data_IF_643103905205
#
_entry.id   IF_643103905205
#
_cell.length_a   1.000
_cell.length_b   1.000
_cell.length_c   1.000
_cell.angle_alpha   90.00
_cell.angle_beta   90.00
_cell.angle_gamma   90.00
#
_symmetry.space_group_name_H-M   'P 1'
#
loop_
_entity.id
_entity.type
_entity.pdbx_description
1 polymer ?
#
# COMPACT_ATOMS: atom_id res chain seq x y z
N UNK A 1 -24.58 -12.37 -4.53
CA UNK A 1 -23.09 -11.42 -4.27
C UNK A 1 -23.05 -10.91 -3.12
N UNK A 2 -22.31 -11.11 -2.48
CA UNK A 2 -21.75 -10.66 -0.80
C UNK A 2 -21.54 -9.15 -0.49
N UNK A 3 -21.75 -8.34 -1.61
CA UNK A 3 -21.31 -6.44 -1.46
C UNK A 3 -19.90 -6.70 -0.97
N UNK A 4 -19.15 -7.25 -1.21
CA UNK A 4 -17.75 -6.79 -0.64
C UNK A 4 -16.94 -6.97 -2.22
N UNK A 5 -15.84 -6.09 -2.41
CA UNK A 5 -14.85 -6.07 -3.47
C UNK A 5 -14.03 -7.38 -3.17
N UNK A 6 -13.20 -7.23 -4.46
CA UNK A 6 -12.68 -9.05 -4.40
C UNK A 6 -11.77 -8.92 -3.34
N UNK A 7 -11.72 -10.33 -2.78
CA UNK A 7 -11.03 -10.56 -1.35
C UNK A 7 -9.28 -10.93 -2.65
N UNK A 8 -8.39 -9.86 -2.14
CA UNK A 8 -7.21 -9.45 -2.43
C UNK A 8 -6.41 -10.78 -1.76
N UNK A 9 -6.31 -11.12 -0.24
CA UNK A 9 -5.78 -12.36 0.37
C UNK A 9 -6.08 -13.55 0.00
N UNK A 10 -7.47 -14.13 -0.27
CA UNK A 10 -7.73 -15.25 -0.98
C UNK A 10 -7.35 -15.48 -2.45
N UNK A 11 -7.14 -14.63 -3.34
CA UNK A 11 -6.64 -14.95 -4.56
C UNK A 11 -5.18 -14.89 -4.50
N UNK A 12 -4.57 -14.29 -3.39
CA UNK A 12 -2.83 -14.80 -2.83
C UNK A 12 -2.54 -15.98 -2.56
N UNK A 13 -3.56 -16.25 -1.38
CA UNK A 13 -3.14 -17.77 -0.97
C UNK A 13 -3.98 -18.80 -2.08
N UNK A 14 -4.86 -18.67 -3.05
CA UNK A 14 -5.17 -19.40 -4.50
C UNK A 14 -4.18 -19.77 -5.36
N UNK A 15 -2.87 -18.79 -5.52
CA UNK A 15 -2.50 -18.61 -6.76
C UNK A 15 -1.10 -19.52 -5.89
N UNK A 16 -0.92 -19.39 -4.46
CA UNK A 16 0.12 -20.18 -3.46
C UNK A 16 0.40 -21.34 -3.71
N UNK A 17 -1.47 -22.09 -3.18
CA UNK A 17 -1.93 -23.21 -3.64
C UNK A 17 -1.87 -23.82 -4.56
N UNK A 18 -1.97 -23.15 -6.09
CA UNK A 18 -1.77 -23.90 -7.10
C UNK A 18 -0.24 -23.93 -7.16
N UNK A 19 0.87 -22.96 -6.70
CA UNK A 19 2.27 -23.49 -6.80
C UNK A 19 2.67 -24.50 -5.34
N UNK A 20 2.29 -24.38 -4.53
CA UNK A 20 3.40 -25.31 -3.37
C UNK A 20 1.71 -25.59 -2.69
N UNK A 21 1.10 -26.59 -3.09
CA UNK A 21 -0.42 -27.20 -2.71
C UNK A 21 0.30 -28.09 -1.17
N UNK A 22 1.16 -27.96 -0.38
CA UNK A 22 1.29 -28.39 0.77
C UNK A 22 1.34 -27.46 1.35
N UNK A 23 1.96 -26.60 1.55
CA UNK A 23 2.01 -25.12 1.93
C UNK A 23 0.98 -24.55 2.52
N UNK A 24 -0.26 -24.90 1.56
CA UNK A 24 -1.73 -24.46 2.01
C UNK A 24 -2.50 -25.06 2.89
N UNK A 25 -3.60 -25.24 3.93
CA UNK A 25 -3.71 -25.72 4.65
C UNK A 25 -5.37 -25.24 4.89
N UNK A 26 -6.41 -25.29 4.32
CA UNK A 26 -7.77 -24.88 5.61
C UNK A 26 -7.49 -23.16 4.73
N UNK A 27 -6.93 -22.56 3.86
CA UNK A 27 -7.02 -20.94 3.82
C UNK A 27 -5.97 -20.07 4.40
N UNK A 28 -5.22 -21.22 4.69
CA UNK A 28 -3.78 -20.90 5.91
C UNK A 28 -2.19 -21.31 5.30
N UNK A 29 -1.56 -20.44 5.17
CA UNK A 29 -0.06 -20.73 4.76
C UNK A 29 0.90 -21.27 6.03
N UNK A 30 0.89 -22.64 5.64
CA UNK A 30 1.96 -23.41 6.87
C UNK A 30 3.46 -22.81 6.21
N UNK A 31 3.79 -22.08 6.91
CA UNK A 31 5.35 -21.40 6.81
C UNK A 31 6.29 -22.41 6.73
N UNK A 32 5.85 -22.80 7.82
CA UNK A 32 7.44 -24.13 7.95
C UNK A 32 7.25 -25.14 6.48
N UNK A 33 6.47 -25.21 6.04
CA UNK A 33 5.91 -26.19 4.93
C UNK A 33 6.38 -25.87 3.68
N UNK A 34 6.55 -24.49 3.55
CA UNK A 34 7.24 -23.86 2.60
C UNK A 34 8.30 -23.43 2.23
N UNK A 35 8.77 -23.31 3.37
CA UNK A 35 10.44 -23.05 3.41
C UNK A 35 10.80 -24.38 3.20
N UNK A 36 10.55 -25.82 3.91
CA UNK A 36 10.87 -26.74 3.38
C UNK A 36 10.98 -27.00 1.79
N UNK A 37 9.46 -26.49 1.12
CA UNK A 37 9.23 -27.03 -0.10
C UNK A 37 10.27 -26.44 -0.87
N UNK A 38 10.93 -25.27 -0.96
CA UNK A 38 11.42 -24.30 -1.26
C UNK A 38 13.05 -24.50 -1.44
N UNK A 39 13.67 -25.15 0.49
CA UNK A 39 14.68 -25.85 0.25
C UNK A 39 15.94 -24.63 0.76
N UNK A 40 15.05 -23.46 1.66
CA UNK A 40 16.25 -22.54 2.41
C UNK A 40 15.68 -22.32 3.80
N UNK A 41 16.54 -23.23 4.59
CA UNK A 41 16.94 -22.43 5.75
C UNK A 41 16.85 -21.60 5.90
N UNK A 42 15.70 -20.82 6.27
CA UNK A 42 15.29 -19.07 6.77
C UNK A 42 15.42 -18.80 7.94
N UNK A 43 17.32 -18.27 8.28
CA UNK A 43 17.18 -17.66 9.74
C UNK A 43 15.70 -16.14 9.55
N UNK A 44 14.89 -17.00 10.55
CA UNK A 44 13.43 -15.87 11.59
C UNK A 44 14.19 -14.64 11.25
N UNK A 45 15.07 -14.48 12.00
CA UNK A 45 16.18 -12.66 12.49
C UNK A 45 16.97 -12.22 11.57
N UNK A 46 16.92 -12.19 10.37
CA UNK A 46 17.47 -11.70 9.31
C UNK A 46 16.72 -11.39 8.29
N UNK A 47 16.26 -10.61 8.01
CA UNK A 47 15.37 -10.36 6.82
C UNK A 47 16.27 -9.07 5.79
N UNK A 48 16.81 -9.41 4.93
CA UNK A 48 16.60 -8.56 3.78
C UNK A 48 15.89 -7.97 3.20
N UNK A 49 15.65 -7.04 3.53
CA UNK A 49 14.58 -5.72 2.54
C UNK A 49 14.47 -4.34 3.11
N UNK A 50 13.41 -3.93 2.01
CA UNK A 50 12.75 -2.35 2.51
C UNK A 50 11.83 -2.26 3.98
N UNK A 51 12.51 -1.99 5.29
CA UNK A 51 11.96 -1.99 6.47
C UNK A 51 11.54 -0.35 6.81
N UNK A 52 10.27 -0.09 7.44
CA UNK A 52 9.69 1.01 7.71
C UNK A 52 8.67 1.13 8.69
N UNK A 53 8.74 1.80 9.95
CA UNK A 53 7.13 1.69 10.85
C UNK A 53 6.07 1.90 10.04
N UNK A 54 5.30 0.86 10.51
CA UNK A 54 3.32 0.69 9.64
C UNK A 54 3.40 -0.20 8.54
N UNK A 55 4.65 -0.76 8.33
CA UNK A 55 5.06 -1.47 6.87
C UNK A 55 3.74 -2.90 7.41
N UNK A 56 3.59 -3.17 8.45
CA UNK A 56 2.56 -4.60 8.83
C UNK A 56 1.38 -3.82 8.93
N UNK A 57 0.86 -2.13 9.08
CA UNK A 57 -0.29 -1.63 9.16
C UNK A 57 -0.74 -1.45 7.43
N UNK A 58 0.19 -1.39 6.71
CA UNK A 58 -0.29 -1.00 5.02
C UNK A 58 -0.41 -2.78 4.81
N UNK A 59 -0.16 -3.95 5.00
CA UNK A 59 -0.23 -4.96 4.71
C UNK A 59 -2.08 -5.43 5.07
N UNK A 60 -2.71 -4.97 6.26
CA UNK A 60 -3.63 -5.23 6.90
C UNK A 60 -4.68 -4.18 5.97
N UNK A 61 -4.52 -2.86 5.46
CA UNK A 61 -5.02 -1.82 4.62
C UNK A 61 -5.52 -2.30 3.21
N UNK A 62 -4.38 -2.95 2.57
CA UNK A 62 -4.67 -3.69 1.26
C UNK A 62 -5.21 -4.51 1.67
N UNK A 63 -5.59 -5.23 2.56
CA UNK A 63 -6.28 -7.03 2.98
C UNK A 63 -7.88 -6.29 3.31
N UNK A 64 -8.07 -5.06 3.71
CA UNK A 64 -9.28 -4.60 4.28
C UNK A 64 -10.52 -4.65 2.62
N UNK A 65 -11.70 -5.05 3.28
CA UNK A 65 -12.42 -5.43 2.04
C UNK A 65 -13.17 -4.31 2.29
N UNK A 66 -13.79 -3.54 1.41
CA UNK A 66 -14.85 -2.58 1.17
C UNK A 66 -16.27 -2.84 0.24
N UNK A 67 -17.35 -2.12 1.24
CA UNK A 67 -18.16 -2.13 0.06
C UNK A 67 -18.54 -1.33 -0.61
N UNK A 68 -17.78 -0.02 -0.77
CA UNK A 68 -17.63 0.81 -1.55
C UNK A 68 -17.67 0.36 -2.63
N UNK A 69 -18.67 1.65 -3.43
CA UNK A 69 -19.03 1.22 -5.00
C UNK A 69 -19.12 3.08 -6.13
N UNK A 70 -18.75 2.33 -6.86
CA UNK A 70 -18.84 3.78 -8.11
C UNK A 70 -20.25 4.54 -8.53
N UNK A 71 -20.15 5.60 -8.20
CA UNK A 71 -22.24 5.98 -8.42
C UNK A 71 -21.82 6.91 -9.45
N UNK A 72 -22.57 6.55 -10.64
CA UNK A 72 -22.43 7.29 -11.98
C UNK A 72 -23.08 8.82 -11.79
N UNK A 73 -22.44 10.31 -12.16
CA UNK A 73 -22.94 11.58 -12.31
C UNK A 73 -23.09 11.84 -13.50
N UNK A 74 -24.03 11.32 -13.94
CA UNK A 74 -24.64 11.55 -15.58
C UNK A 74 -24.93 13.11 -15.96
N UNK A 75 -25.37 14.01 -14.82
CA UNK A 75 -25.60 15.07 -14.83
C UNK A 75 -24.51 15.96 -15.16
N UNK A 76 -22.98 15.61 -14.81
CA UNK A 76 -21.93 16.37 -14.62
C UNK A 76 -20.72 15.71 -15.66
N UNK A 77 -21.04 14.91 -16.24
CA UNK A 77 -20.63 14.06 -16.96
C UNK A 77 -21.05 14.79 -18.97
N UNK A 78 -20.10 14.87 -19.31
CA UNK A 78 -19.39 14.93 -21.08
C UNK A 78 -19.42 13.78 -21.74
N UNK A 79 -20.70 14.01 -22.69
CA UNK A 79 -20.47 12.89 -23.66
C UNK A 79 -20.61 11.66 -23.16
N UNK A 80 -21.85 11.34 -22.11
CA UNK A 80 -21.39 10.26 -21.48
C UNK A 80 -22.27 9.11 -22.19
N UNK A 81 -22.63 9.04 -23.36
CA UNK A 81 -23.45 7.75 -23.84
C UNK A 81 -22.35 7.53 -24.82
N UNK A 82 -21.26 8.37 -25.66
CA UNK A 82 -20.52 7.96 -26.23
C UNK A 82 -19.01 7.94 -25.93
N UNK A 83 -18.75 8.64 -25.05
CA UNK A 83 -16.89 8.59 -24.60
C UNK A 83 -16.93 7.39 -23.68
N UNK A 84 -15.54 7.11 -24.38
CA UNK A 84 -14.72 5.95 -23.84
C UNK A 84 -13.98 6.45 -22.58
N UNK A 85 -13.92 7.07 -21.85
CA UNK A 85 -12.99 7.58 -21.15
C UNK A 85 -14.11 7.63 -19.81
N UNK A 86 -13.20 8.13 -18.61
CA UNK A 86 -13.98 7.62 -17.36
C UNK A 86 -13.24 8.59 -15.98
N UNK A 87 -13.59 9.39 -15.63
CA UNK A 87 -13.21 10.37 -14.50
C UNK A 87 -13.80 9.77 -12.72
N UNK A 88 -12.96 9.51 -12.05
CA UNK A 88 -13.36 8.66 -10.98
C UNK A 88 -12.97 10.13 -9.82
N UNK A 89 -13.76 10.50 -9.20
CA UNK A 89 -13.90 11.76 -7.97
C UNK A 89 -13.98 10.62 -6.82
N UNK A 90 -12.78 11.12 -6.05
CA UNK A 90 -12.68 10.23 -4.12
C UNK A 90 -11.78 10.16 -3.74
N UNK A 91 -11.28 9.05 -2.92
CA UNK A 91 -10.58 8.74 -2.31
C UNK A 91 -9.76 7.53 -2.77
N UNK A 92 -8.27 7.82 -3.43
CA UNK A 92 -8.07 7.24 -4.67
C UNK A 92 -7.31 5.61 -4.10
N UNK A 93 -7.11 5.31 -3.14
CA UNK A 93 -7.20 3.84 -2.35
C UNK A 93 -8.15 2.81 -2.04
N UNK A 94 -9.34 3.66 -2.24
CA UNK A 94 -10.69 3.20 -2.35
C UNK A 94 -11.30 2.79 -3.60
N UNK A 95 -10.94 3.65 -4.88
CA UNK A 95 -10.99 3.34 -6.23
C UNK A 95 -9.90 2.99 -6.94
N UNK A 96 -9.17 2.29 -5.67
CA UNK A 96 -7.98 1.34 -6.46
C UNK A 96 -8.72 -0.15 -6.13
N UNK A 97 -9.00 0.11 -5.10
CA UNK A 97 -9.83 -1.26 -4.72
C UNK A 97 -11.06 -1.87 -5.19
N UNK A 98 -11.93 -0.61 -5.61
CA UNK A 98 -13.18 -1.11 -6.73
C UNK A 98 -12.71 -1.62 -7.60
N UNK A 99 -11.92 -0.80 -8.58
CA UNK A 99 -11.34 -1.03 -9.56
C UNK A 99 -10.40 -2.30 -10.21
N UNK A 100 -9.99 -2.82 -8.65
CA UNK A 100 -8.86 -4.06 -9.28
C UNK A 100 -10.03 -5.37 -9.80
N UNK A 101 -11.43 -5.38 -9.37
CA UNK A 101 -12.17 -6.48 -9.74
C UNK A 101 -12.72 -6.76 -11.46
N UNK A 102 -12.53 -5.14 -11.80
CA UNK A 102 -12.93 -5.22 -13.08
C UNK A 102 -11.91 -4.97 -13.94
N UNK A 103 -10.53 -4.58 -13.97
CA UNK A 103 -9.09 -4.05 -14.39
C UNK A 103 -8.39 -4.79 -13.94
N UNK A 104 -8.20 -6.38 -12.98
CA UNK A 104 -7.47 -6.63 -12.82
C UNK A 104 -6.33 -7.09 -13.97
N UNK A 105 -5.10 -7.44 -14.18
CA UNK A 105 -4.15 -7.23 -15.65
C UNK A 105 -4.67 -6.36 -16.43
N UNK A 106 -5.78 -5.37 -16.68
CA UNK A 106 -5.92 -4.83 -17.64
C UNK A 106 -5.60 -3.55 -18.40
N UNK A 107 -4.72 -2.85 -17.10
CA UNK A 107 -4.38 -1.91 -17.53
C UNK A 107 -3.24 -1.79 -18.52
N UNK A 108 -2.46 -0.91 -19.13
CA UNK A 108 -1.44 -0.72 -20.26
C UNK A 108 -0.47 0.10 -19.45
N UNK A 109 -1.42 1.26 -19.08
CA UNK A 109 -0.05 2.13 -18.61
C UNK A 109 -0.80 2.90 -17.27
N UNK A 110 0.17 3.19 -16.54
CA UNK A 110 -0.38 4.30 -15.58
C UNK A 110 0.38 4.79 -15.53
N UNK A 111 0.28 6.18 -15.23
CA UNK A 111 1.21 7.45 -14.93
C UNK A 111 0.48 8.10 -13.14
N UNK A 112 1.21 8.57 -12.73
CA UNK A 112 0.81 8.96 -11.30
C UNK A 112 2.42 10.33 -10.95
N UNK A 113 1.70 11.30 -10.35
CA UNK A 113 2.21 12.21 -9.75
C UNK A 113 2.32 12.14 -8.01
N UNK A 114 2.58 11.78 -7.42
CA UNK A 114 2.68 12.14 -6.19
C UNK A 114 2.82 12.70 -5.08
N UNK A 115 2.71 13.02 -3.66
CA UNK A 115 3.52 14.62 -3.23
C UNK A 115 4.79 13.66 -3.08
N UNK A 116 5.97 14.94 -2.84
CA UNK A 116 7.34 14.61 -3.21
C UNK A 116 7.87 14.75 -1.76
N UNK A 117 6.86 15.14 -0.48
CA UNK A 117 7.28 15.02 0.70
C UNK A 117 8.82 15.65 0.94
N UNK A 118 8.71 16.87 0.35
CA UNK A 118 9.15 18.04 0.44
C UNK A 118 9.23 18.66 1.82
N UNK A 119 7.98 18.29 2.84
CA UNK A 119 8.02 18.98 3.95
C UNK A 119 6.53 19.80 4.42
N UNK A 120 5.76 20.37 3.09
CA UNK A 120 5.30 21.51 2.86
C UNK A 120 4.09 20.50 2.16
N UNK A 121 4.37 19.50 1.84
CA UNK A 121 2.97 18.64 0.92
C UNK A 121 2.41 17.87 1.86
N UNK A 122 0.86 17.54 1.28
CA UNK A 122 0.02 17.39 1.52
C UNK A 122 0.03 15.59 1.34
N UNK A 123 1.05 14.49 2.54
CA UNK A 123 0.13 13.91 2.78
C UNK A 123 -0.99 12.73 2.73
N UNK A 124 -1.82 12.15 2.23
CA UNK A 124 -2.92 11.28 2.86
C UNK A 124 -3.15 10.81 3.78
N UNK A 125 -3.90 11.41 4.97
CA UNK A 125 -3.67 10.59 6.52
C UNK A 125 -4.98 9.32 5.66
N UNK A 126 -4.25 8.38 4.88
CA UNK A 126 -5.12 6.93 5.34
C UNK A 126 -4.90 7.02 6.48
N UNK A 127 -6.35 7.02 7.68
CA UNK A 127 -6.42 6.54 8.79
C UNK A 127 -5.16 5.20 9.42
N UNK A 128 -4.37 5.38 9.20
CA UNK A 128 -3.47 4.59 9.91
C UNK A 128 -3.41 5.60 10.91
N UNK A 129 -3.70 4.01 12.47
CA UNK A 129 -4.38 5.00 13.54
C UNK A 129 -3.16 6.09 14.68
N UNK A 130 -2.33 6.46 13.79
CA UNK A 130 -1.41 6.99 14.59
C UNK A 130 -1.16 8.40 14.38
N UNK A 131 -1.70 9.25 15.20
CA UNK A 131 -1.55 10.55 15.69
C UNK A 131 0.10 10.63 15.54
N UNK A 132 1.16 11.83 14.89
CA UNK A 132 2.09 12.37 15.32
C UNK A 132 2.28 11.92 16.66
N UNK A 133 1.92 12.32 17.55
CA UNK A 133 1.91 12.75 19.06
C UNK A 133 1.77 11.16 19.45
N UNK A 134 1.32 10.13 19.21
CA UNK A 134 1.07 8.79 19.58
C UNK A 134 2.27 8.17 19.11
N UNK A 135 2.72 8.35 17.80
CA UNK A 135 4.38 8.09 17.33
C UNK A 135 5.40 8.43 17.85
N UNK A 136 5.83 9.76 18.40
CA UNK A 136 6.57 10.21 19.42
C UNK A 136 6.37 9.82 20.47
N UNK A 137 5.23 9.35 21.05
CA UNK A 137 5.68 8.39 22.11
C UNK A 137 6.22 7.19 22.59
N UNK A 138 5.47 6.32 21.24
CA UNK A 138 6.15 4.98 21.10
C UNK A 138 7.11 5.17 20.35
N UNK A 139 8.21 6.12 20.33
CA UNK A 139 9.86 5.48 19.59
C UNK A 139 10.35 6.50 21.14
N UNK A 140 9.13 6.48 22.29
CA UNK A 140 10.42 7.57 23.19
C UNK A 140 11.11 8.67 22.82
N UNK A 141 10.69 9.42 21.91
CA UNK A 141 11.02 10.88 21.89
C UNK A 141 10.01 12.24 23.10
N UNK A 142 8.98 11.95 23.17
CA UNK A 142 7.90 12.44 24.38
C UNK A 142 7.43 11.13 25.27
N UNK A 143 6.96 11.37 26.38
CA UNK A 143 6.46 11.25 27.55
C UNK A 143 4.56 11.15 26.76
N UNK A 144 3.89 10.53 27.66
CA UNK A 144 2.54 10.49 27.35
C UNK A 144 1.68 11.96 27.75
N UNK A 145 2.90 12.62 28.24
CA UNK A 145 2.16 14.25 28.35
C UNK A 145 2.50 15.16 26.98
N UNK A 146 3.57 14.66 26.56
CA UNK A 146 3.62 15.14 25.14
C UNK A 146 5.28 16.33 25.27
N UNK A 147 6.03 15.83 27.01
CA UNK A 147 6.97 16.47 27.14
C UNK A 147 8.23 15.83 26.43
N UNK A 148 9.11 16.62 25.83
CA UNK A 148 10.62 15.99 25.20
C UNK A 148 11.41 14.83 26.08
N UNK A 149 11.15 14.01 26.14
CA UNK A 149 12.07 13.05 27.13
C UNK A 149 13.50 12.31 26.59
N UNK A 150 13.63 13.10 25.03
CA UNK A 150 14.83 12.55 24.43
C UNK A 150 15.54 13.88 23.55
N UNK A 151 16.25 14.44 24.25
CA UNK A 151 17.19 15.61 23.46
C UNK A 151 18.80 15.14 23.78
N UNK A 152 18.96 14.20 22.47
CA UNK A 152 20.05 13.70 22.33
C UNK A 152 21.03 14.55 21.49
N UNK A 153 20.53 15.70 21.01
CA UNK A 153 21.05 16.92 20.36
C UNK A 153 20.72 16.22 18.70
N UNK A 154 20.27 15.13 18.37
CA UNK A 154 20.40 14.83 17.28
C UNK A 154 18.81 14.83 16.41
N UNK A 155 18.78 16.38 16.14
CA UNK A 155 17.34 16.84 15.33
C UNK A 155 17.55 15.83 14.01
N UNK A 156 17.85 14.77 13.37
CA UNK A 156 17.97 13.75 12.72
C UNK A 156 16.48 13.05 12.49
N UNK A 157 15.91 13.16 13.54
CA UNK A 157 14.77 12.65 13.69
C UNK A 157 13.04 12.27 12.77
N UNK A 158 13.32 13.43 12.30
CA UNK A 158 12.08 14.36 11.76
C UNK A 158 11.97 13.55 10.04
N UNK A 159 13.30 13.44 9.71
CA UNK A 159 13.52 12.82 8.16
C UNK A 159 12.93 11.03 8.38
N UNK A 160 13.06 10.49 9.28
CA UNK A 160 12.61 9.02 9.22
C UNK A 160 10.94 8.88 10.03
N UNK A 161 10.26 9.69 9.94
CA UNK A 161 8.77 9.93 9.78
C UNK A 161 8.44 10.23 8.77
N UNK A 162 8.76 11.18 8.43
CA UNK A 162 8.28 11.77 7.06
C UNK A 162 8.53 10.60 6.13
N UNK A 163 9.19 9.87 6.13
CA UNK A 163 9.84 8.92 5.08
C UNK A 163 8.68 7.85 5.27
N UNK A 164 8.65 6.90 6.38
CA UNK A 164 7.89 6.06 7.05
C UNK A 164 6.48 6.42 6.44
N UNK A 165 5.64 7.89 7.11
CA UNK A 165 4.26 8.04 6.77
C UNK A 165 4.43 7.96 5.03
N UNK A 166 5.38 8.64 4.12
CA UNK A 166 5.01 8.83 2.27
C UNK A 166 5.56 7.05 2.34
N UNK A 167 5.62 6.18 2.74
CA UNK A 167 6.19 4.98 2.30
C UNK A 167 4.94 4.05 2.70
N UNK A 168 4.05 4.37 4.17
CA UNK A 168 2.45 3.88 4.32
C UNK A 168 1.80 4.50 3.36
N UNK A 169 1.84 5.63 2.84
CA UNK A 169 0.41 5.99 1.83
C UNK A 169 1.06 5.18 0.47
N UNK A 170 2.10 5.28 0.17
CA UNK A 170 2.06 4.93 -1.28
C UNK A 170 2.72 3.39 -1.41
N UNK A 171 2.64 2.36 -0.83
CA UNK A 171 3.09 1.62 -0.77
C UNK A 171 1.95 0.50 -1.54
N UNK A 172 0.34 0.90 -0.53
CA UNK A 172 -0.59 0.22 -0.86
C UNK A 172 -1.40 0.67 -2.22
N UNK A 173 -1.37 2.04 -2.54
CA UNK A 173 -1.16 2.20 -3.94
C UNK A 173 -0.63 1.88 -4.93
N UNK A 174 0.70 1.66 -4.56
CA UNK A 174 1.53 0.78 -5.72
C UNK A 174 1.17 -0.80 -5.83
N UNK A 175 1.23 -1.34 -5.09
CA UNK A 175 0.41 -2.32 -4.80
C UNK A 175 -0.64 -2.84 -5.47
N UNK A 176 -1.71 -2.12 -5.21
CA UNK A 176 -3.48 -2.02 -6.44
C UNK A 176 -2.84 -1.90 -7.60
N UNK A 177 -2.26 -1.01 -8.06
CA UNK A 177 -1.64 -0.67 -9.41
C UNK A 177 -0.96 -1.55 -10.30
N UNK A 178 0.19 -2.07 -9.28
CA UNK A 178 0.93 -3.61 -9.82
C UNK A 178 -0.06 -4.58 -10.20
N UNK A 179 -1.31 -4.93 -9.54
CA UNK A 179 -2.35 -5.71 -9.57
C UNK A 179 -3.29 -5.84 -11.47
N UNK A 180 -3.23 -4.33 -11.20
CA UNK A 180 -3.96 -3.38 -12.36
C UNK A 180 -3.22 -4.04 -13.78
N UNK A 181 -2.10 -3.49 -13.77
CA UNK A 181 -1.12 -3.45 -15.04
C UNK A 181 -1.58 -5.02 -15.54
N UNK A 182 -1.20 -5.07 -16.91
CA UNK A 182 -0.95 -6.27 -17.61
C UNK A 182 0.37 -6.80 -18.00
N UNK A 183 1.04 -7.43 -17.71
CA UNK A 183 2.10 -8.76 -17.77
C UNK A 183 3.07 -7.50 -18.63
N UNK A 184 2.44 -7.03 -19.76
CA UNK A 184 3.38 -5.74 -20.93
C UNK A 184 3.11 -4.49 -20.73
N UNK A 185 2.49 -3.93 -19.42
CA UNK A 185 2.17 -3.00 -19.28
C UNK A 185 3.53 -1.98 -18.36
N UNK A 186 3.23 -0.80 -17.92
CA UNK A 186 3.80 -0.28 -17.70
C UNK A 186 3.57 0.90 -16.80
N UNK A 187 4.48 1.37 -15.83
CA UNK A 187 3.89 2.62 -14.68
C UNK A 187 5.07 3.61 -14.67
N UNK A 188 4.73 4.92 -14.74
CA UNK A 188 5.54 6.22 -14.68
C UNK A 188 5.22 6.83 -13.46
N UNK A 189 6.20 7.38 -12.47
CA UNK A 189 6.12 8.14 -11.34
C UNK A 189 6.78 9.50 -11.25
N UNK A 190 6.02 10.64 -11.13
CA UNK A 190 6.93 12.01 -10.80
C UNK A 190 7.50 11.76 -9.70
N UNK A 191 8.63 12.00 -9.59
CA UNK A 191 9.20 12.17 -8.32
C UNK A 191 10.57 12.91 -7.87
N UNK A 192 10.90 13.88 -7.34
CA UNK A 192 12.11 14.32 -6.76
C UNK A 192 12.73 13.88 -5.99
N UNK A 193 14.23 13.99 -5.65
CA UNK A 193 15.30 13.77 -4.94
C UNK A 193 15.19 13.05 -3.87
N UNK A 194 14.14 13.48 -2.95
CA UNK A 194 13.36 13.30 -1.39
C UNK A 194 13.13 12.25 -1.54
N UNK A 195 12.23 11.31 -2.29
CA UNK A 195 11.37 10.37 -2.22
C UNK A 195 11.93 9.08 -3.51
N UNK A 196 13.20 9.26 -4.33
CA UNK A 196 13.18 8.48 -5.32
C UNK A 196 13.90 7.53 -4.68
N UNK A 197 14.73 7.36 -4.25
CA UNK A 197 15.63 5.82 -3.43
C UNK A 197 14.58 5.24 -2.84
N UNK A 198 13.42 5.58 -1.85
CA UNK A 198 12.65 4.76 -1.45
C UNK A 198 11.92 4.52 -2.38
N UNK A 199 10.96 4.97 -3.50
CA UNK A 199 10.45 4.76 -4.33
C UNK A 199 10.95 3.25 -5.48
N UNK A 200 12.12 3.68 -5.77
CA UNK A 200 12.97 2.82 -5.97
C UNK A 200 13.43 1.25 -5.55
N UNK A 201 13.56 1.35 -4.02
CA UNK A 201 13.15 0.08 -3.20
C UNK A 201 11.64 -0.73 -3.58
N UNK A 202 10.82 0.26 -3.57
CA UNK A 202 9.33 -0.25 -3.61
C UNK A 202 8.93 -0.68 -4.28
N UNK A 203 9.50 -0.55 -5.84
CA UNK A 203 9.33 -0.37 -7.18
C UNK A 203 9.80 -1.61 -7.57
#
# INVERSE_FOLDING_TARGET
MNGYNDDIHQRQIDKLAQLFPEAVAEGKIDWQKLQATLGEAVDLGERYGLGWKGKSDVFATIQEKTVQTLHPDRANSVDWDTTGNMFIEGDNLAALKILHKAYYGKVKMIYIDPPYNTGNDFIYNDDFRQTRRSYEAEVGITDDEGNIVRDDGLRTNTGGHKHSNWLNMMYPRLFLARNLLRQDGVIFVSIDDNEVHNLRLMM
#
